data_IF_079039846708
#
_entry.id   IF_079039846708
#
_cell.length_a   1.000
_cell.length_b   1.000
_cell.length_c   1.000
_cell.angle_alpha   90.00
_cell.angle_beta   90.00
_cell.angle_gamma   90.00
#
_symmetry.space_group_name_H-M   'P 1'
#
loop_
_entity.id
_entity.type
_entity.pdbx_description
1 polymer ?
#
# COMPACT_ATOMS: atom_id res chain seq x y z
N UNK A 1 6.24 28.60 0.10
CA UNK A 1 7.11 28.25 1.57
C UNK A 1 6.55 27.04 2.64
N UNK A 2 7.42 25.96 2.65
CA UNK A 2 6.64 25.10 3.44
C UNK A 2 6.09 25.30 5.03
N UNK A 3 4.70 24.85 5.22
CA UNK A 3 3.91 25.56 6.43
C UNK A 3 4.15 24.12 6.75
N UNK A 4 4.80 24.01 7.40
CA UNK A 4 5.23 22.47 8.42
C UNK A 4 4.75 23.19 9.77
N UNK A 5 3.30 22.41 10.43
CA UNK A 5 2.78 23.21 11.71
C UNK A 5 3.10 22.03 12.43
N UNK A 6 3.14 20.67 12.23
CA UNK A 6 3.63 19.23 13.22
C UNK A 6 4.30 17.92 12.20
N UNK A 7 5.52 17.40 13.03
CA UNK A 7 6.03 16.18 12.62
C UNK A 7 5.20 15.37 12.33
N UNK A 8 3.74 15.30 12.46
CA UNK A 8 2.29 14.48 12.17
C UNK A 8 2.02 14.51 10.81
N UNK A 9 2.47 15.94 10.01
CA UNK A 9 2.53 16.09 8.76
C UNK A 9 3.34 15.45 7.91
N UNK A 10 4.09 14.14 7.98
CA UNK A 10 5.09 14.09 7.30
C UNK A 10 4.78 12.57 6.98
N UNK A 11 5.43 12.02 6.15
CA UNK A 11 5.73 10.73 5.66
C UNK A 11 6.69 10.05 6.24
N UNK A 12 7.03 9.82 7.18
CA UNK A 12 8.44 9.36 8.20
C UNK A 12 8.52 8.21 8.43
N UNK A 13 9.56 7.52 8.42
CA UNK A 13 9.96 6.14 8.55
C UNK A 13 11.38 5.77 9.49
N UNK A 14 11.41 5.02 10.29
CA UNK A 14 12.28 5.05 10.92
C UNK A 14 13.48 3.46 10.92
N UNK A 15 14.54 3.74 10.82
CA UNK A 15 15.34 2.06 10.26
C UNK A 15 16.39 2.09 11.57
N UNK A 16 16.64 0.88 11.29
CA UNK A 16 17.56 0.85 12.67
C UNK A 16 19.24 0.14 12.00
N UNK A 17 20.40 1.08 12.34
CA UNK A 17 21.80 1.13 11.35
C UNK A 17 22.47 0.18 12.39
N UNK A 18 22.94 -0.91 12.01
CA UNK A 18 24.49 -1.51 12.89
C UNK A 18 25.29 -0.89 12.53
N UNK A 19 26.05 -0.51 13.54
CA UNK A 19 27.10 0.35 13.25
C UNK A 19 28.50 -0.51 13.13
N UNK A 20 29.63 -0.53 12.59
CA UNK A 20 30.64 -1.49 12.72
C UNK A 20 31.02 -2.22 14.14
N UNK A 21 30.99 -1.67 15.39
CA UNK A 21 31.20 -2.11 17.05
C UNK A 21 30.05 -2.59 17.00
N UNK A 22 28.96 -3.14 16.55
CA UNK A 22 27.58 -3.65 16.76
C UNK A 22 26.57 -2.63 17.72
N UNK A 23 26.35 -1.42 17.87
CA UNK A 23 25.47 -0.45 18.36
C UNK A 23 24.24 -0.20 16.83
N UNK A 24 23.14 -0.36 17.51
CA UNK A 24 22.27 0.41 17.25
C UNK A 24 22.01 1.52 17.04
N UNK A 25 21.73 2.06 15.81
CA UNK A 25 21.56 3.89 15.49
C UNK A 25 20.28 3.91 15.01
N UNK A 26 19.31 4.76 15.19
CA UNK A 26 18.17 4.96 14.39
C UNK A 26 18.96 5.54 13.43
N UNK A 27 17.58 5.40 12.19
CA UNK A 27 17.72 6.76 11.34
C UNK A 27 16.77 6.84 10.50
N UNK A 28 16.25 7.84 10.49
CA UNK A 28 15.10 8.35 10.16
C UNK A 28 14.47 9.76 8.81
N UNK A 29 13.84 8.80 8.15
CA UNK A 29 13.51 9.47 6.59
C UNK A 29 12.62 10.41 6.99
N UNK A 30 12.07 11.58 6.00
CA UNK A 30 10.70 12.03 6.55
C UNK A 30 10.70 12.89 5.10
N UNK A 31 9.23 12.97 4.55
CA UNK A 31 8.73 13.46 3.40
C UNK A 31 7.82 14.76 3.94
N UNK A 32 7.84 15.48 2.62
CA UNK A 32 6.67 16.88 2.70
C UNK A 32 6.21 17.06 1.34
N UNK A 33 4.98 17.45 1.29
CA UNK A 33 4.43 17.66 -0.12
C UNK A 33 3.92 18.80 0.61
N UNK A 34 4.00 19.86 -0.51
CA UNK A 34 3.56 21.09 -0.45
C UNK A 34 2.27 21.30 -0.66
N UNK A 35 1.24 22.11 -0.79
CA UNK A 35 -0.29 22.29 -1.40
C UNK A 35 -0.05 22.59 -2.97
N UNK A 36 1.37 22.89 -3.59
CA UNK A 36 1.56 23.07 -4.73
C UNK A 36 1.66 21.69 -5.52
N UNK A 37 2.15 20.79 -4.37
CA UNK A 37 2.51 19.49 -4.65
C UNK A 37 4.48 19.46 -5.01
N UNK A 38 4.99 20.54 -4.64
CA UNK A 38 6.53 20.20 -4.61
C UNK A 38 6.84 19.33 -3.44
N UNK A 39 7.61 18.61 -3.83
CA UNK A 39 8.51 17.85 -2.61
C UNK A 39 9.36 17.81 -2.01
N UNK A 40 9.43 17.56 -0.79
CA UNK A 40 11.12 17.73 -0.04
C UNK A 40 10.96 16.30 0.74
N UNK A 41 12.48 16.37 1.11
CA UNK A 41 12.97 14.61 1.63
C UNK A 41 14.04 15.02 2.37
N UNK A 42 13.99 14.81 3.85
CA UNK A 42 15.26 14.70 4.32
C UNK A 42 15.34 13.44 5.09
N UNK A 43 16.42 13.81 5.93
CA UNK A 43 17.06 12.29 6.88
C UNK A 43 17.90 12.61 7.51
N UNK A 44 17.85 11.97 8.68
CA UNK A 44 18.32 12.34 10.13
C UNK A 44 18.93 11.11 10.34
N UNK A 45 20.20 11.06 10.94
CA UNK A 45 21.19 10.05 11.53
C UNK A 45 20.60 10.33 13.30
N UNK A 46 20.43 9.57 13.93
CA UNK A 46 20.96 8.78 15.50
C UNK A 46 19.50 10.10 16.17
N UNK A 47 18.20 9.74 15.22
CA UNK A 47 17.10 9.89 15.51
C UNK A 47 16.18 9.50 15.20
N UNK A 48 15.32 9.13 16.25
CA UNK A 48 13.64 8.58 16.17
C UNK A 48 12.79 9.23 15.44
N UNK A 49 11.36 8.67 15.01
CA UNK A 49 10.59 9.36 14.30
C UNK A 49 9.93 10.43 15.21
N UNK A 50 9.73 10.06 16.77
CA UNK A 50 8.91 10.90 17.65
C UNK A 50 9.71 11.83 18.60
N UNK A 51 11.11 12.06 18.44
CA UNK A 51 12.52 13.10 18.68
C UNK A 51 12.61 14.24 17.86
N UNK A 52 11.43 14.29 16.50
CA UNK A 52 11.88 14.70 15.36
C UNK A 52 11.01 16.86 15.78
N UNK A 53 12.04 17.09 15.66
CA UNK A 53 11.19 18.90 15.58
C UNK A 53 10.93 19.41 14.44
N UNK A 54 9.85 20.76 14.39
CA UNK A 54 9.52 21.39 12.63
C UNK A 54 11.64 21.98 12.33
N UNK A 55 12.07 21.89 13.65
CA UNK A 55 13.45 22.80 13.55
C UNK A 55 13.87 21.77 12.84
N UNK A 56 14.18 20.61 13.32
CA UNK A 56 15.30 20.02 12.50
C UNK A 56 14.77 19.25 11.03
N UNK A 57 13.61 18.91 11.13
CA UNK A 57 12.98 18.71 9.59
C UNK A 57 13.04 19.95 8.84
N UNK A 58 13.31 21.25 8.67
CA UNK A 58 13.35 22.29 8.02
C UNK A 58 14.95 22.42 7.54
N UNK A 59 15.64 22.12 8.91
CA UNK A 59 17.15 21.99 8.21
C UNK A 59 17.33 21.24 7.61
N UNK A 60 16.79 19.90 7.09
CA UNK A 60 17.46 18.49 6.96
C UNK A 60 16.57 17.91 5.64
N UNK A 61 15.14 18.54 5.46
CA UNK A 61 14.92 18.77 4.07
C UNK A 61 14.97 19.15 2.68
N UNK A 62 15.39 18.70 1.41
CA UNK A 62 15.62 19.43 0.22
C UNK A 62 14.82 18.95 -0.62
N UNK A 63 14.69 19.84 -1.71
CA UNK A 63 13.82 19.65 -2.66
C UNK A 63 13.90 18.05 -3.69
N UNK A 64 12.84 17.75 -3.92
CA UNK A 64 13.14 16.80 -4.80
C UNK A 64 12.59 16.60 -5.86
N UNK A 65 13.65 16.46 -7.03
CA UNK A 65 13.50 17.11 -8.60
C UNK A 65 12.10 16.01 -9.07
N UNK A 66 10.84 16.99 -9.62
CA UNK A 66 9.76 16.36 -10.05
C UNK A 66 9.92 15.04 -11.05
N UNK A 67 11.02 15.01 -11.67
CA UNK A 67 11.32 13.74 -12.49
C UNK A 67 11.72 12.57 -12.10
N UNK A 68 12.16 12.47 -10.90
CA UNK A 68 11.91 11.16 -9.61
C UNK A 68 11.16 10.54 -9.48
N UNK A 69 9.85 11.31 -9.26
CA UNK A 69 8.55 10.71 -8.11
C UNK A 69 7.55 11.28 -9.18
N UNK A 70 7.30 12.17 -10.26
CA UNK A 70 6.19 12.66 -10.57
C UNK A 70 6.17 12.15 -12.02
N UNK A 71 6.04 11.31 -13.02
CA UNK A 71 5.96 10.91 -14.56
C UNK A 71 5.33 12.18 -15.11
N UNK A 72 5.41 12.05 -15.86
CA UNK A 72 4.92 12.98 -17.34
C UNK A 72 3.48 12.71 -17.30
N UNK A 73 2.41 13.49 -17.28
CA UNK A 73 1.26 13.28 -18.09
C UNK A 73 0.71 13.04 -19.50
N UNK A 74 0.42 11.65 -19.81
CA UNK A 74 0.70 11.56 -21.74
C UNK A 74 -0.73 12.28 -22.06
N UNK A 75 -0.70 12.50 -23.38
CA UNK A 75 -2.05 13.27 -23.95
C UNK A 75 -3.05 12.42 -24.24
N UNK A 76 -2.93 11.06 -23.92
CA UNK A 76 -3.87 9.90 -24.42
C UNK A 76 -3.45 8.58 -23.57
N UNK A 77 -4.78 8.34 -23.25
CA UNK A 77 -4.58 7.01 -22.41
C UNK A 77 -4.38 6.92 -21.13
N UNK A 78 -4.56 7.87 -20.26
CA UNK A 78 -4.74 7.99 -18.95
C UNK A 78 -5.63 9.10 -18.66
N UNK A 79 -6.76 9.27 -17.96
CA UNK A 79 -8.01 10.39 -17.28
C UNK A 79 -7.58 10.79 -16.24
N UNK A 80 -7.58 12.51 -16.74
CA UNK A 80 -7.24 13.46 -15.67
C UNK A 80 -8.41 13.60 -14.61
N UNK A 81 -7.89 13.17 -13.51
CA UNK A 81 -9.08 13.27 -12.12
C UNK A 81 -9.95 15.09 -12.30
N UNK A 82 -11.33 15.15 -12.08
CA UNK A 82 -11.83 16.20 -11.47
C UNK A 82 -10.98 16.45 -10.57
N UNK A 83 -10.70 18.34 -10.39
CA UNK A 83 -10.42 19.16 -8.85
C UNK A 83 -10.95 18.79 -7.63
N UNK A 84 -11.87 18.30 -7.71
CA UNK A 84 -12.53 18.14 -5.82
C UNK A 84 -11.83 16.48 -5.30
N UNK A 85 -11.34 16.26 -4.58
CA UNK A 85 -10.84 15.20 -4.46
C UNK A 85 -11.53 14.83 -2.76
N UNK A 86 -12.63 15.84 -2.43
CA UNK A 86 -13.68 15.74 -1.14
C UNK A 86 -14.15 14.14 -0.92
N UNK A 87 -13.79 13.37 -0.32
CA UNK A 87 -14.45 12.14 0.16
C UNK A 87 -12.89 10.94 -0.81
N UNK A 88 -12.46 11.05 -1.21
CA UNK A 88 -11.10 10.87 -2.50
C UNK A 88 -9.86 10.22 -1.75
N UNK A 89 -9.39 9.45 -1.87
CA UNK A 89 -8.01 8.98 -1.55
C UNK A 89 -7.07 9.22 -2.55
N UNK A 90 -6.10 10.11 -2.53
CA UNK A 90 -4.81 10.56 -3.07
C UNK A 90 -3.86 9.53 -3.01
N UNK A 91 -3.28 8.65 -3.81
CA UNK A 91 -1.94 7.79 -3.49
C UNK A 91 -0.92 8.22 -3.73
N UNK A 92 0.10 8.52 -3.25
CA UNK A 92 1.25 9.34 -3.75
C UNK A 92 2.88 8.55 -3.74
N UNK A 93 3.56 9.34 -4.45
CA UNK A 93 5.11 8.67 -4.13
C UNK A 93 5.76 7.72 -2.44
N UNK A 94 5.69 6.44 -2.92
CA UNK A 94 6.09 5.70 -1.59
C UNK A 94 6.99 6.29 -1.41
N UNK A 95 7.19 6.84 -0.34
CA UNK A 95 8.47 8.00 0.28
C UNK A 95 9.68 6.91 0.99
N UNK A 96 9.00 5.82 1.71
CA UNK A 96 9.96 4.76 2.13
C UNK A 96 10.75 4.21 1.29
N UNK A 97 10.76 4.13 0.35
CA UNK A 97 11.89 3.35 -0.71
C UNK A 97 12.39 4.55 -1.35
N UNK A 98 12.33 5.61 -1.25
CA UNK A 98 12.84 7.24 -2.01
C UNK A 98 14.82 7.00 -1.62
N UNK A 99 15.23 7.19 -0.34
CA UNK A 99 16.33 7.47 -0.79
C UNK A 99 17.44 5.66 -0.86
N UNK A 100 16.83 4.75 -1.55
CA UNK A 100 17.14 3.41 -2.44
C UNK A 100 17.46 4.03 -3.66
N UNK A 101 16.25 4.74 -4.09
CA UNK A 101 16.46 4.85 -5.59
C UNK A 101 16.25 6.30 -5.69
N UNK A 102 16.98 7.38 -5.02
CA UNK A 102 17.22 8.69 -4.99
C UNK A 102 18.43 9.08 -5.81
N UNK A 103 17.55 10.00 -6.88
CA UNK A 103 18.37 9.86 -8.42
C UNK A 103 18.55 9.94 -9.29
N UNK A 104 17.03 8.69 -9.61
CA UNK A 104 16.38 7.66 -10.49
C UNK A 104 15.30 8.10 -10.99
N UNK A 105 14.65 7.48 -12.08
CA UNK A 105 13.03 8.01 -12.42
C UNK A 105 11.99 6.71 -11.80
N UNK A 106 12.87 5.65 -11.11
CA UNK A 106 12.48 4.38 -10.93
C UNK A 106 10.13 4.66 -10.18
N UNK A 107 10.67 5.59 -8.73
CA UNK A 107 9.61 5.89 -8.15
C UNK A 107 8.23 6.50 -9.85
N UNK A 108 8.82 7.49 -10.26
CA UNK A 108 8.00 7.89 -11.22
C UNK A 108 7.31 6.99 -12.15
N UNK A 109 8.09 5.81 -12.67
CA UNK A 109 7.93 4.65 -13.54
C UNK A 109 6.90 3.88 -12.88
N UNK A 110 6.67 3.53 -11.76
CA UNK A 110 6.09 2.80 -10.76
C UNK A 110 4.88 3.57 -11.05
N UNK A 111 4.40 5.14 -10.81
CA UNK A 111 3.45 5.45 -10.61
C UNK A 111 2.74 5.44 -11.73
N UNK A 112 3.52 5.54 -12.85
CA UNK A 112 2.90 5.53 -14.33
C UNK A 112 2.40 4.49 -14.49
N UNK A 113 3.48 2.88 -14.27
CA UNK A 113 2.73 1.71 -14.59
C UNK A 113 1.74 1.45 -13.76
N UNK A 114 1.35 1.94 -12.07
CA UNK A 114 0.20 1.64 -11.62
C UNK A 114 -0.85 2.28 -12.45
N UNK A 115 -0.78 3.70 -12.81
CA UNK A 115 -2.15 4.62 -12.90
C UNK A 115 -2.54 4.00 -14.74
N UNK A 116 -1.54 3.20 -15.47
CA UNK A 116 -2.23 2.45 -16.81
C UNK A 116 -2.83 1.48 -16.09
N UNK A 117 -2.45 0.73 -15.48
CA UNK A 117 -3.12 -0.56 -14.55
C UNK A 117 -4.40 0.09 -14.26
N UNK A 118 -4.58 1.13 -13.12
CA UNK A 118 -5.62 1.52 -13.31
C UNK A 118 -6.75 2.05 -13.95
N UNK A 119 -6.48 2.73 -15.22
CA UNK A 119 -7.16 2.87 -16.57
C UNK A 119 -7.73 1.79 -16.77
N UNK A 120 -6.50 0.27 -17.13
CA UNK A 120 -7.15 -0.61 -17.75
C UNK A 120 -8.57 -1.15 -16.80
N UNK A 121 -8.65 -1.47 -15.73
CA UNK A 121 -8.95 -2.08 -14.59
C UNK A 121 -10.81 -0.74 -14.55
N UNK A 122 -10.28 0.36 -14.79
CA UNK A 122 -12.04 0.82 -14.82
C UNK A 122 -13.10 0.99 -15.69
N UNK A 123 -12.19 0.21 -17.07
CA UNK A 123 -12.94 -0.20 -17.97
C UNK A 123 -13.64 -1.35 -17.33
N UNK A 124 -13.43 -1.87 -16.35
CA UNK A 124 -14.03 -3.55 -16.13
C UNK A 124 -14.51 -3.02 -14.75
N UNK A 125 -14.95 -2.45 -14.37
CA UNK A 125 -15.28 -1.97 -12.55
C UNK A 125 -16.08 -3.10 -11.94
N UNK A 126 -15.06 -3.73 -11.48
CA UNK A 126 -15.77 -4.89 -10.18
C UNK A 126 -15.71 -4.49 -8.75
N UNK A 127 -17.06 -5.18 -8.16
CA UNK A 127 -16.60 -4.51 -6.81
C UNK A 127 -16.08 -4.69 -5.80
N UNK A 128 -14.91 -5.86 -6.03
CA UNK A 128 -13.90 -5.93 -5.28
C UNK A 128 -12.48 -5.88 -5.45
N UNK A 129 -12.65 -4.48 -6.34
CA UNK A 129 -11.42 -3.65 -6.54
C UNK A 129 -11.74 -2.26 -6.66
N UNK A 130 -10.43 -1.74 -6.26
CA UNK A 130 -10.52 -0.19 -5.72
C UNK A 130 -11.08 0.69 -6.86
N UNK A 131 -12.23 1.44 -6.66
CA UNK A 131 -12.35 2.62 -7.69
C UNK A 131 -11.31 3.80 -8.38
N UNK A 132 -11.40 3.83 -9.07
CA UNK A 132 -10.30 4.19 -9.91
C UNK A 132 -11.01 5.89 -10.11
N UNK A 133 -10.69 6.81 -10.26
CA UNK A 133 -11.09 8.45 -10.57
C UNK A 133 -10.74 9.50 -11.14
N UNK A 134 -8.75 8.50 -11.95
CA UNK A 134 -7.75 9.29 -12.60
C UNK A 134 -7.20 9.82 -11.96
N UNK A 135 -5.80 10.17 -12.63
CA UNK A 135 -4.88 11.10 -12.39
C UNK A 135 -5.20 11.97 -11.14
N UNK A 136 -3.79 12.43 -10.28
CA UNK A 136 -3.97 14.13 -10.16
C UNK A 136 -2.86 14.50 -10.66
N UNK A 137 -3.22 15.93 -11.68
CA UNK A 137 -2.53 16.29 -12.57
C UNK A 137 -2.11 17.66 -12.11
N UNK A 138 -0.59 17.83 -11.99
CA UNK A 138 -0.52 19.53 -12.12
C UNK A 138 0.91 19.40 -12.38
N UNK A 139 1.18 21.05 -12.94
CA UNK A 139 2.62 21.16 -13.78
C UNK A 139 2.21 20.14 -15.13
N UNK A 140 1.78 19.67 -15.44
CA UNK A 140 1.68 18.79 -16.68
C UNK A 140 2.68 17.06 -16.08
N UNK A 141 2.21 16.99 -14.46
CA UNK A 141 2.93 15.63 -14.48
C UNK A 141 2.18 15.09 -13.23
N UNK A 142 1.92 13.40 -13.41
CA UNK A 142 0.97 13.09 -12.53
C UNK A 142 1.81 13.16 -10.73
N UNK A 143 0.82 13.22 -10.13
CA UNK A 143 1.07 13.92 -8.55
C UNK A 143 0.52 12.69 -7.50
N UNK A 144 -0.13 11.99 -8.06
CA UNK A 144 -1.24 11.12 -7.52
C UNK A 144 -2.06 10.47 -8.33
N UNK A 145 -2.76 9.46 -7.67
CA UNK A 145 -3.78 8.44 -8.04
C UNK A 145 -4.99 8.71 -7.30
N UNK A 146 -6.28 9.28 -8.06
CA UNK A 146 -7.25 9.39 -7.29
C UNK A 146 -8.28 8.14 -7.28
N UNK A 147 -8.67 7.79 -5.83
CA UNK A 147 -8.96 6.34 -5.74
C UNK A 147 -10.19 6.49 -4.12
N UNK A 148 -11.43 5.65 -4.66
CA UNK A 148 -12.04 5.58 -3.52
C UNK A 148 -11.26 5.32 -2.23
N UNK A 149 -11.63 6.04 -1.74
CA UNK A 149 -11.51 5.66 0.34
C UNK A 149 -12.06 4.89 1.32
N UNK A 150 -11.25 4.77 2.05
CA UNK A 150 -11.91 3.69 3.12
C UNK A 150 -11.33 4.46 4.82
N UNK A 151 -12.13 4.39 5.53
CA UNK A 151 -11.70 4.05 6.94
C UNK A 151 -10.84 3.56 7.31
N UNK A 152 -9.99 3.99 8.87
CA UNK A 152 -8.13 2.69 8.91
C UNK A 152 -9.08 1.69 9.56
N UNK A 153 -9.88 1.42 10.88
CA UNK A 153 -10.38 0.83 10.66
C UNK A 153 -10.78 -0.36 10.01
N UNK A 154 -10.77 -0.12 8.72
CA UNK A 154 -11.57 -1.32 7.39
C UNK A 154 -9.93 -1.99 6.73
N UNK A 155 -8.52 -1.29 7.00
CA UNK A 155 -7.49 -1.81 6.72
C UNK A 155 -7.57 -3.53 7.21
N UNK A 156 -7.21 -4.43 6.47
CA UNK A 156 -7.32 -5.66 7.07
C UNK A 156 -6.28 -6.22 7.58
N UNK A 157 -4.78 -5.15 7.00
CA UNK A 157 -3.35 -5.03 7.61
C UNK A 157 -3.69 -4.74 9.10
N UNK A 158 -4.65 -4.53 9.76
CA UNK A 158 -4.35 -3.78 10.94
C UNK A 158 -4.91 -4.81 11.94
N UNK A 159 -5.68 -5.61 11.14
CA UNK A 159 -6.61 -6.81 11.95
C UNK A 159 -5.81 -8.09 12.30
N UNK A 160 -4.75 -7.81 12.70
CA UNK A 160 -3.64 -8.58 13.21
C UNK A 160 -3.20 -7.90 14.84
N UNK A 161 -3.13 -6.64 14.72
CA UNK A 161 -2.49 -5.74 15.58
C UNK A 161 -4.15 -5.30 16.55
N UNK A 162 -5.02 -5.20 16.20
CA UNK A 162 -6.26 -4.34 16.46
C UNK A 162 -7.48 -5.66 15.79
N UNK A 163 -7.95 -6.33 16.20
CA UNK A 163 -8.45 -7.48 15.91
C UNK A 163 -10.10 -6.92 16.29
N UNK A 164 -9.93 -5.97 17.57
CA UNK A 164 -11.27 -5.30 17.51
C UNK A 164 -12.34 -4.64 16.73
N UNK A 165 -11.33 -3.84 16.38
CA UNK A 165 -12.01 -2.94 15.30
C UNK A 165 -12.48 -3.74 14.28
N UNK A 166 -12.19 -4.90 13.56
CA UNK A 166 -13.28 -5.85 12.40
C UNK A 166 -14.02 -6.98 13.26
N UNK A 167 -14.65 -6.65 14.48
CA UNK A 167 -15.31 -7.14 15.12
C UNK A 167 -16.72 -7.60 14.16
N UNK A 168 -17.04 -8.56 13.58
CA UNK A 168 -18.96 -8.84 12.92
C UNK A 168 -18.16 -8.44 11.43
N UNK A 169 -17.19 -7.34 10.81
CA UNK A 169 -16.75 -7.61 9.79
C UNK A 169 -16.18 -8.46 8.87
N UNK A 170 -15.10 -9.51 9.08
CA UNK A 170 -14.54 -10.95 8.90
C UNK A 170 -15.25 -11.76 8.92
N UNK A 171 -15.92 -12.06 7.37
CA UNK A 171 -16.23 -13.15 6.99
C UNK A 171 -15.72 -14.14 5.86
N UNK A 172 -14.58 -15.40 6.18
CA UNK A 172 -13.60 -15.47 5.66
C UNK A 172 -14.25 -15.85 3.89
N UNK A 173 -15.85 -16.48 4.34
CA UNK A 173 -16.31 -17.04 2.79
C UNK A 173 -16.35 -15.83 1.66
N UNK A 174 -17.22 -14.94 2.24
CA UNK A 174 -17.41 -13.60 1.67
C UNK A 174 -16.20 -12.81 0.94
N UNK A 175 -14.99 -12.86 2.17
CA UNK A 175 -13.71 -11.92 1.32
C UNK A 175 -13.17 -13.14 0.78
N UNK A 176 -13.18 -14.64 0.60
CA UNK A 176 -12.58 -14.92 -0.35
C UNK A 176 -12.91 -15.20 -1.69
N UNK A 177 -14.25 -15.15 -1.53
CA UNK A 177 -15.61 -15.07 -2.56
C UNK A 177 -14.97 -14.13 -3.67
N UNK A 178 -15.18 -12.68 -3.06
CA UNK A 178 -15.16 -11.37 -3.62
C UNK A 178 -13.45 -11.48 -3.92
N UNK A 179 -12.54 -11.80 -3.41
CA UNK A 179 -11.18 -11.57 -3.98
C UNK A 179 -10.87 -12.57 -5.26
N UNK A 180 -11.00 -13.95 -5.18
CA UNK A 180 -11.14 -14.58 -5.70
C UNK A 180 -11.80 -14.16 -7.43
N UNK A 181 -13.06 -13.66 -7.22
CA UNK A 181 -13.98 -12.86 -8.67
C UNK A 181 -12.85 -11.32 -8.97
N UNK A 182 -12.19 -11.32 -8.09
CA UNK A 182 -11.45 -9.84 -8.76
C UNK A 182 -9.99 -10.56 -9.04
N UNK A 183 -9.66 -11.53 -8.49
CA UNK A 183 -8.40 -11.96 -9.37
C UNK A 183 -8.76 -12.52 -10.70
N UNK A 184 -9.76 -13.75 -10.46
CA UNK A 184 -10.16 -14.29 -11.82
C UNK A 184 -10.51 -13.38 -12.87
N UNK A 185 -10.90 -11.96 -12.86
CA UNK A 185 -10.77 -10.97 -13.68
C UNK A 185 -9.61 -10.52 -14.45
N UNK A 186 -8.98 -9.99 -13.31
CA UNK A 186 -7.28 -9.51 -13.72
C UNK A 186 -6.70 -10.93 -14.88
N UNK A 187 -6.95 -11.90 -14.04
CA UNK A 187 -6.03 -12.64 -14.60
C UNK A 187 -6.65 -13.50 -16.32
N UNK A 188 -8.16 -12.87 -16.41
CA UNK A 188 -8.91 -13.12 -17.45
C UNK A 188 -8.42 -12.12 -18.46
N UNK A 189 -7.97 -10.65 -18.26
CA UNK A 189 -7.38 -9.75 -19.10
C UNK A 189 -5.75 -9.87 -19.27
N UNK A 190 -5.45 -10.79 -18.96
CA UNK A 190 -3.84 -11.44 -18.96
C UNK A 190 -2.55 -10.62 -17.54
N UNK A 191 -3.28 -9.99 -17.16
CA UNK A 191 -2.94 -9.70 -15.34
C UNK A 191 -2.31 -10.45 -14.71
N UNK A 192 -1.54 -10.32 -13.57
CA UNK A 192 -1.88 -10.86 -12.36
C UNK A 192 -1.85 -9.49 -11.16
N UNK A 193 -1.86 -9.51 -9.93
CA UNK A 193 -1.74 -8.51 -9.01
C UNK A 193 -0.35 -9.25 -7.98
N UNK A 194 0.75 -10.17 -8.14
CA UNK A 194 1.94 -10.12 -7.32
C UNK A 194 2.19 -9.50 -6.17
N UNK A 195 0.77 -9.21 -5.38
CA UNK A 195 0.99 -8.48 -4.19
C UNK A 195 0.06 -8.21 -3.31
N UNK A 196 -0.84 -10.13 -3.41
CA UNK A 196 -2.20 -10.38 -2.69
C UNK A 196 -1.51 -10.29 -1.03
N UNK A 197 -1.95 -9.47 -0.35
CA UNK A 197 -1.87 -9.48 0.98
C UNK A 197 -2.67 -8.84 1.99
N UNK A 198 -3.04 -9.16 3.27
CA UNK A 198 -4.08 -8.30 4.45
C UNK A 198 -3.86 -7.04 4.00
N UNK A 199 -2.51 -6.06 4.31
CA UNK A 199 -2.51 -4.50 3.74
C UNK A 199 -3.10 -4.30 2.50
N UNK A 200 -2.88 -4.77 1.84
CA UNK A 200 -3.61 -4.70 0.29
C UNK A 200 -5.12 -5.00 0.47
N UNK A 201 -5.76 -4.69 1.02
CA UNK A 201 -7.71 -5.35 1.41
C UNK A 201 -8.08 -5.04 2.23
N UNK A 202 -8.73 -3.72 1.79
CA UNK A 202 -9.90 -2.72 2.57
C UNK A 202 -11.54 -3.74 2.67
N UNK A 203 -12.01 -3.35 3.38
CA UNK A 203 -13.11 -3.79 4.18
C UNK A 203 -13.66 -2.65 3.67
N UNK A 204 -15.35 -3.14 3.42
CA UNK A 204 -16.38 -2.08 3.43
C UNK A 204 -17.51 -2.55 4.07
N UNK A 205 -18.47 -1.15 4.65
CA UNK A 205 -18.86 -1.35 6.02
C UNK A 205 -20.06 -2.34 5.67
N UNK A 206 -20.24 -3.58 4.65
CA UNK A 206 -20.70 -4.52 5.40
C UNK A 206 -19.50 -6.05 5.01
N UNK A 207 -18.61 -5.69 5.39
CA UNK A 207 -17.14 -6.52 5.60
C UNK A 207 -16.78 -7.26 4.04
N UNK A 208 -17.54 -6.91 3.03
CA UNK A 208 -17.16 -6.61 1.54
C UNK A 208 -15.46 -6.52 0.96
N UNK A 209 -14.38 -7.22 0.46
CA UNK A 209 -13.62 -7.36 0.38
C UNK A 209 -13.14 -6.23 -0.81
N UNK A 210 -12.15 -5.55 -0.32
CA UNK A 210 -11.47 -4.49 -1.73
C UNK A 210 -10.07 -4.69 -2.02
N UNK A 211 -10.01 -4.96 -2.93
CA UNK A 211 -8.25 -5.38 -3.22
C UNK A 211 -8.06 -3.88 -3.88
N UNK A 212 -7.28 -3.51 -2.84
CA UNK A 212 -6.27 -2.41 -3.51
C UNK A 212 -4.58 -2.55 -3.61
N UNK A 213 -3.90 -0.91 -3.96
CA UNK A 213 -2.40 -1.25 -4.14
C UNK A 213 -2.46 -1.96 -5.63
N UNK A 214 -2.01 -1.65 -6.96
CA UNK A 214 -2.19 -2.27 -8.05
C UNK A 214 -0.60 -1.52 -8.29
N UNK A 215 0.46 -1.64 -7.35
CA UNK A 215 1.84 -1.30 -7.88
C UNK A 215 2.52 -2.29 -8.92
N UNK A 216 2.53 -3.59 -8.07
CA UNK A 216 3.00 -4.23 -8.63
C UNK A 216 2.17 -5.55 -9.77
N UNK A 217 1.04 -4.69 -10.01
CA UNK A 217 0.27 -5.59 -10.97
C UNK A 217 0.77 -5.22 -12.60
N UNK A 218 0.64 -6.55 -13.39
CA UNK A 218 1.77 -6.33 -14.00
C UNK A 218 0.78 -7.06 -15.67
N UNK A 219 1.08 -7.10 -16.91
CA UNK A 219 0.69 -8.20 -17.63
C UNK A 219 1.82 -9.43 -17.24
N UNK A 220 1.19 -10.73 -17.69
CA UNK A 220 1.88 -11.95 -17.48
C UNK A 220 3.11 -11.74 -17.93
N UNK A 221 4.28 -12.60 -17.37
CA UNK A 221 5.51 -12.41 -18.03
C UNK A 221 6.38 -11.36 -18.15
N UNK A 222 5.63 -10.14 -17.45
CA UNK A 222 6.82 -9.21 -17.78
C UNK A 222 7.46 -9.21 -16.16
N UNK A 223 8.49 -8.39 -16.28
CA UNK A 223 9.09 -7.85 -15.51
C UNK A 223 8.76 -7.33 -14.19
N UNK A 224 8.56 -7.31 -12.93
CA UNK A 224 8.27 -6.59 -11.95
C UNK A 224 8.74 -5.72 -11.92
N UNK A 225 8.61 -4.06 -11.26
CA UNK A 225 9.69 -3.48 -10.47
C UNK A 225 9.25 -3.52 -9.29
N UNK A 226 8.31 -4.24 -8.66
CA UNK A 226 7.93 -4.25 -7.01
C UNK A 226 7.34 -5.76 -7.27
N UNK A 227 7.43 -6.32 -6.51
CA UNK A 227 6.66 -7.40 -6.26
C UNK A 227 6.82 -8.12 -4.54
N UNK A 228 5.54 -8.67 -3.89
CA UNK A 228 5.74 -9.74 -2.92
C UNK A 228 5.86 -9.02 -1.81
N UNK A 229 5.28 -9.38 -0.72
CA UNK A 229 5.26 -8.99 0.80
C UNK A 229 5.93 -10.66 1.27
N UNK A 230 7.07 -9.94 2.16
CA UNK A 230 7.60 -11.21 2.40
C UNK A 230 6.53 -12.20 3.54
N UNK A 231 6.53 -12.94 3.24
CA UNK A 231 5.41 -14.38 3.71
C UNK A 231 4.22 -14.56 3.43
N UNK A 232 3.92 -13.74 2.19
CA UNK A 232 2.79 -13.78 1.46
C UNK A 232 3.39 -14.66 -0.15
N UNK A 233 4.36 -14.69 -0.31
CA UNK A 233 5.02 -15.53 -1.23
C UNK A 233 5.88 -16.79 -1.41
N UNK A 234 5.55 -17.60 -1.88
CA UNK A 234 6.65 -18.81 -1.78
C UNK A 234 7.87 -19.13 -2.15
N UNK A 235 8.31 -18.37 -3.37
CA UNK A 235 9.81 -18.29 -3.51
C UNK A 235 9.86 -16.61 -4.12
N UNK A 236 11.67 -16.46 -3.98
CA UNK A 236 11.77 -15.10 -4.15
C UNK A 236 11.16 -15.06 -6.23
N UNK A 237 10.70 -13.76 -7.16
CA UNK A 237 10.29 -13.94 -7.89
C UNK A 237 10.38 -12.34 -8.98
N UNK A 238 10.65 -12.46 -10.04
CA UNK A 238 10.94 -10.96 -10.75
C UNK A 238 10.04 -10.80 -12.03
N UNK A 239 9.03 -12.30 -12.66
CA UNK A 239 8.32 -12.57 -13.64
C UNK A 239 6.72 -11.88 -12.88
N UNK A 240 5.59 -11.37 -13.51
CA UNK A 240 4.53 -11.35 -13.50
C UNK A 240 3.69 -12.29 -13.35
N UNK A 241 3.37 -13.57 -12.73
CA UNK A 241 2.46 -14.69 -12.85
C UNK A 241 1.36 -14.89 -11.45
N UNK A 242 0.23 -15.29 -12.71
CA UNK A 242 -1.03 -15.81 -11.55
C UNK A 242 -0.95 -16.67 -10.47
N UNK A 243 0.04 -17.89 -11.22
CA UNK A 243 0.53 -18.56 -9.46
C UNK A 243 1.13 -17.79 -7.97
N UNK A 244 1.35 -16.74 -8.46
CA UNK A 244 1.25 -15.90 -6.95
C UNK A 244 0.52 -15.64 -6.27
N UNK A 245 -0.19 -14.56 -7.37
CA UNK A 245 -2.20 -14.61 -6.71
C UNK A 245 -2.29 -15.42 -5.72
N UNK A 246 -2.30 -16.83 -6.79
CA UNK A 246 -3.41 -18.30 -6.08
C UNK A 246 -2.63 -18.46 -5.20
N UNK A 247 -1.40 -18.55 -5.08
CA UNK A 247 -0.62 -18.51 -3.27
C UNK A 247 -0.83 -17.83 -2.28
N UNK A 248 -0.75 -16.70 -2.69
CA UNK A 248 -1.33 -15.87 -1.66
C UNK A 248 -2.66 -15.74 -0.99
N UNK A 249 -3.82 -16.29 -2.28
CA UNK A 249 -5.37 -16.42 -1.60
C UNK A 249 -5.33 -17.98 -0.69
N UNK A 250 -4.45 -18.52 -1.31
CA UNK A 250 -4.18 -20.09 -0.91
C UNK A 250 -3.93 -19.67 1.14
N UNK A 251 -2.62 -19.06 1.06
CA UNK A 251 -2.43 -18.52 2.85
C UNK A 251 -3.02 -17.71 3.34
N UNK A 252 -4.35 -16.68 2.43
CA UNK A 252 -5.12 -15.94 2.97
C UNK A 252 -6.36 -16.79 3.79
N UNK A 253 -6.65 -17.98 3.14
CA UNK A 253 -7.70 -18.29 3.58
C UNK A 253 -7.80 -19.18 5.23
N UNK A 254 -6.56 -19.80 5.44
CA UNK A 254 -6.07 -20.16 7.14
C UNK A 254 -5.85 -18.93 7.77
N UNK A 255 -5.19 -17.68 7.33
CA UNK A 255 -4.88 -16.61 7.98
C UNK A 255 -6.51 -15.75 8.74
N UNK A 256 -7.13 -15.66 7.25
CA UNK A 256 -8.13 -15.08 8.12
C UNK A 256 -9.06 -16.29 9.17
N UNK A 257 -9.20 -17.17 8.91
CA UNK A 257 -10.03 -18.36 9.99
C UNK A 257 -8.96 -18.16 11.52
N UNK A 258 -7.65 -18.00 11.18
CA UNK A 258 -7.43 -17.73 12.67
C UNK A 258 -7.83 -16.55 13.55
N UNK A 259 -8.11 -15.52 12.57
CA UNK A 259 -8.60 -13.92 13.12
C UNK A 259 -10.32 -13.99 12.87
N UNK A 260 -10.72 -14.98 12.74
CA UNK A 260 -12.41 -15.50 13.38
C UNK A 260 -12.53 -15.67 13.92
N UNK A 261 -11.27 -16.94 14.51
CA UNK A 261 -11.19 -17.91 15.88
C UNK A 261 -10.58 -17.26 17.35
N UNK A 262 -10.04 -16.10 16.78
CA UNK A 262 -9.89 -15.03 18.03
C UNK A 262 -11.04 -14.53 18.49
N UNK A 263 -12.43 -14.76 18.13
CA UNK A 263 -14.11 -14.54 18.62
C UNK A 263 -14.14 -15.60 19.94
N UNK A 264 -13.86 -17.18 19.52
CA UNK A 264 -14.18 -17.86 20.60
C UNK A 264 -13.28 -17.90 21.67
N UNK A 265 -12.61 -17.76 22.28
CA UNK A 265 -11.94 -17.99 23.60
C UNK A 265 -11.61 -16.53 24.34
N UNK A 266 -12.43 -15.60 24.48
CA UNK A 266 -12.79 -14.90 24.91
C UNK A 266 -14.32 -15.08 25.77
N UNK A 267 -15.09 -16.07 25.13
CA UNK A 267 -15.88 -16.44 26.33
C UNK A 267 -16.23 -17.44 26.55
N UNK A 268 -15.52 -17.34 28.32
CA UNK A 268 -15.19 -18.84 28.96
C UNK A 268 -15.48 -20.06 28.64
N UNK A 269 -14.99 -20.85 28.25
CA UNK A 269 -15.17 -22.66 28.80
C UNK A 269 -13.66 -23.54 28.54
N UNK A 270 -13.00 -23.35 29.69
CA UNK A 270 -11.94 -23.88 29.56
C UNK A 270 -12.70 -25.61 29.93
N UNK A 271 -13.07 -26.94 28.74
CA UNK A 271 -13.36 -28.18 29.25
C UNK A 271 -11.71 -29.07 28.79
N UNK A 272 -10.57 -28.93 29.46
CA UNK A 272 -10.87 -30.45 30.71
C UNK A 272 -10.83 -31.77 29.69
N UNK A 273 -9.07 -31.72 29.87
CA UNK A 273 -8.67 -33.43 29.80
C UNK A 273 -9.53 -34.23 29.22
N UNK A 274 -8.95 -35.01 27.65
CA UNK A 274 -8.25 -36.30 28.09
C UNK A 274 -7.42 -36.81 27.97
N UNK A 275 -6.26 -36.95 29.02
CA UNK A 275 -4.85 -38.06 28.49
C UNK A 275 -5.90 -39.49 28.52
N UNK A 276 -4.76 -40.22 27.38
CA UNK A 276 -4.55 -40.89 27.91
C UNK A 276 -3.90 -42.19 27.04
N UNK A 277 -2.37 -42.45 26.64
CA UNK A 277 -1.30 -43.78 26.44
C UNK A 277 -0.75 -42.89 25.05
#
# INVERSE_FOLDING_TARGET
MIEITTPTDLCSRCEWIVESNGDETPWTSFAIVDSDNNAYYGVKERMRVNELTVEVVKDNVRPVPDEEIYPGFPVTGLTAAANDYSGRYVKRTAWVDYEDVKGTTFLARLMLQEAHTMELLAQRPHPSIVSYHGCQVKRGRITGLVLETFPLKYDLGFAAQRPELFKGLVDKNRIMSGLRAAVDQLHSIGLAHNDINPANIMLGEEGEPKLIDFGSCQPIGHHLMSCGTPGWYKDIFHLSNTAHDDYSLELLGPWLEKKCLLRRNKNGYVSGMLDEK
#
